data_IF_549975958176
#
_entry.id   IF_549975958176
#
_cell.length_a   1.000
_cell.length_b   1.000
_cell.length_c   1.000
_cell.angle_alpha   90.00
_cell.angle_beta   90.00
_cell.angle_gamma   90.00
#
_symmetry.space_group_name_H-M   'P 1'
#
loop_
_entity.id
_entity.type
_entity.pdbx_description
1 polymer ?
#
# COMPACT_ATOMS: atom_id res chain seq x y z
N UNK A 1 61.49 -25.87 -29.89
CA UNK A 1 61.00 -24.67 -29.12
C UNK A 1 59.45 -25.01 -28.66
N UNK A 2 58.79 -25.75 -27.55
CA UNK A 2 57.63 -25.88 -27.79
C UNK A 2 57.22 -25.80 -25.60
N UNK A 3 56.77 -24.62 -25.68
CA UNK A 3 56.06 -24.24 -24.40
C UNK A 3 55.46 -23.25 -24.10
N UNK A 4 53.92 -22.98 -24.22
CA UNK A 4 53.13 -22.57 -23.90
C UNK A 4 52.73 -21.88 -22.95
N UNK A 5 53.35 -20.66 -22.10
CA UNK A 5 53.07 -20.21 -20.96
C UNK A 5 51.72 -20.32 -20.75
N UNK A 6 51.06 -20.21 -19.47
CA UNK A 6 49.69 -20.01 -19.16
C UNK A 6 49.78 -18.37 -18.90
N UNK A 7 48.75 -18.08 -19.70
CA UNK A 7 48.80 -16.20 -19.39
C UNK A 7 47.95 -16.05 -17.93
N UNK A 8 49.18 -15.53 -17.04
CA UNK A 8 49.12 -15.04 -15.36
C UNK A 8 47.58 -14.33 -15.17
N UNK A 9 46.82 -13.88 -16.02
CA UNK A 9 45.99 -13.07 -15.67
C UNK A 9 44.69 -13.03 -15.85
N UNK A 10 43.96 -14.16 -15.44
CA UNK A 10 42.43 -14.11 -15.89
C UNK A 10 42.06 -13.10 -14.61
N UNK A 11 41.69 -12.09 -14.96
CA UNK A 11 40.59 -11.09 -13.87
C UNK A 11 38.80 -12.23 -13.12
N UNK A 12 39.77 -12.81 -12.03
CA UNK A 12 38.70 -13.85 -11.20
C UNK A 12 37.35 -13.19 -11.35
N UNK A 13 36.37 -13.44 -12.04
CA UNK A 13 34.95 -12.75 -11.22
C UNK A 13 34.90 -12.62 -9.75
N UNK A 14 34.14 -11.77 -8.71
CA UNK A 14 33.89 -11.66 -7.48
C UNK A 14 33.25 -13.08 -7.03
N UNK A 15 33.28 -13.63 -6.08
CA UNK A 15 33.15 -14.67 -5.50
C UNK A 15 31.48 -14.16 -5.57
N UNK A 16 30.54 -15.36 -5.75
CA UNK A 16 29.14 -15.31 -5.81
C UNK A 16 28.55 -15.29 -4.18
N UNK A 17 27.87 -14.64 -4.20
CA UNK A 17 26.85 -13.97 -2.55
C UNK A 17 27.19 -15.74 -1.90
N UNK A 18 26.54 -16.14 -0.56
CA UNK A 18 26.56 -16.94 0.02
C UNK A 18 25.11 -16.68 0.45
N UNK A 19 24.32 -17.73 -0.04
CA UNK A 19 23.24 -17.98 0.65
C UNK A 19 23.04 -19.16 1.74
N UNK A 20 22.33 -18.28 3.04
CA UNK A 20 22.62 -18.21 3.82
C UNK A 20 21.15 -19.83 4.27
N UNK A 21 20.62 -20.05 3.23
CA UNK A 21 19.12 -21.01 3.79
C UNK A 21 20.03 -22.22 3.58
N UNK A 22 19.19 -23.31 4.25
CA UNK A 22 19.53 -24.40 3.99
C UNK A 22 19.15 -25.27 2.64
N UNK A 23 20.11 -26.43 2.25
CA UNK A 23 19.86 -26.97 1.07
C UNK A 23 18.66 -27.96 1.12
N UNK A 24 17.95 -27.96 -0.13
CA UNK A 24 17.04 -28.77 0.02
C UNK A 24 17.72 -30.49 0.11
N UNK A 25 16.52 -31.20 0.13
CA UNK A 25 17.36 -32.67 0.47
C UNK A 25 17.12 -33.47 -1.04
N UNK A 26 18.25 -34.13 -0.68
CA UNK A 26 18.77 -34.81 -2.30
C UNK A 26 17.54 -35.37 -2.85
N UNK A 27 16.60 -35.78 -2.52
CA UNK A 27 15.63 -36.53 -3.35
C UNK A 27 15.14 -35.16 -3.95
N UNK A 28 14.59 -34.20 -3.39
CA UNK A 28 14.15 -32.97 -3.84
C UNK A 28 15.11 -32.14 -5.00
N UNK A 29 16.80 -32.51 -5.05
CA UNK A 29 17.23 -32.11 -5.75
C UNK A 29 17.27 -33.45 -7.19
N UNK A 30 17.27 -34.42 -7.49
CA UNK A 30 17.01 -35.47 -8.25
C UNK A 30 15.44 -34.94 -9.06
N UNK A 31 14.30 -34.14 -8.31
CA UNK A 31 13.03 -33.95 -8.76
C UNK A 31 13.77 -32.71 -9.38
N UNK A 32 13.96 -31.70 -9.23
CA UNK A 32 14.12 -30.78 -9.48
C UNK A 32 15.20 -31.15 -11.20
N UNK A 33 16.16 -32.07 -10.98
CA UNK A 33 16.87 -32.08 -12.41
C UNK A 33 15.93 -33.21 -13.51
N UNK A 34 14.53 -33.37 -13.13
CA UNK A 34 14.11 -34.32 -13.93
C UNK A 34 12.82 -33.20 -14.59
N UNK A 35 12.58 -31.90 -13.70
CA UNK A 35 11.63 -31.31 -13.75
C UNK A 35 12.02 -29.98 -15.30
N UNK A 36 13.55 -29.91 -14.89
CA UNK A 36 14.45 -28.96 -15.80
C UNK A 36 15.00 -29.22 -16.83
N UNK A 37 15.03 -30.60 -16.71
CA UNK A 37 15.48 -31.88 -17.89
C UNK A 37 13.91 -31.68 -19.08
N UNK A 38 13.03 -31.27 -18.50
CA UNK A 38 11.48 -31.63 -19.63
C UNK A 38 10.37 -32.47 -18.68
N UNK A 39 10.66 -33.45 -18.11
CA UNK A 39 9.89 -34.05 -17.02
C UNK A 39 8.71 -33.62 -16.08
N UNK A 40 8.12 -33.62 -16.34
CA UNK A 40 7.14 -32.59 -15.19
C UNK A 40 7.10 -31.33 -15.30
N UNK A 41 7.72 -30.38 -16.32
CA UNK A 41 7.85 -29.16 -16.39
C UNK A 41 6.39 -28.39 -15.84
N UNK A 42 5.30 -28.69 -15.42
CA UNK A 42 4.40 -27.91 -15.25
C UNK A 42 4.12 -27.47 -13.59
N UNK A 43 4.78 -28.61 -12.62
CA UNK A 43 4.78 -28.76 -11.43
C UNK A 43 6.02 -27.88 -10.96
N UNK A 44 6.76 -27.32 -11.76
CA UNK A 44 7.80 -26.85 -11.70
C UNK A 44 7.49 -25.44 -10.79
N UNK A 45 6.51 -24.29 -11.09
CA UNK A 45 6.33 -23.40 -10.29
C UNK A 45 6.15 -23.68 -9.02
N UNK A 46 5.56 -25.19 -8.32
CA UNK A 46 4.45 -24.95 -7.68
C UNK A 46 5.88 -25.83 -6.32
N UNK A 47 6.75 -26.20 -7.16
CA UNK A 47 8.19 -26.71 -6.68
C UNK A 47 8.76 -25.70 -6.55
N UNK A 48 9.09 -24.80 -6.74
CA UNK A 48 10.02 -23.31 -6.60
C UNK A 48 9.15 -22.37 -5.05
N UNK A 49 7.57 -22.52 -5.56
CA UNK A 49 7.18 -21.83 -4.57
C UNK A 49 7.09 -22.49 -2.95
N UNK A 50 7.26 -23.81 -3.05
CA UNK A 50 7.77 -24.84 -1.55
C UNK A 50 8.68 -24.40 -1.38
N UNK A 51 9.80 -24.73 -1.99
CA UNK A 51 11.26 -24.36 -2.06
C UNK A 51 11.65 -22.81 -0.71
N UNK A 52 10.91 -21.95 -1.77
CA UNK A 52 10.71 -20.67 -0.80
C UNK A 52 9.67 -20.42 0.05
N UNK A 53 8.74 -21.10 0.34
CA UNK A 53 7.76 -21.76 1.42
C UNK A 53 8.38 -21.94 2.73
N UNK A 54 9.64 -22.72 2.43
CA UNK A 54 10.18 -23.58 3.30
C UNK A 54 11.40 -22.78 3.80
N UNK A 55 11.85 -21.96 3.04
CA UNK A 55 13.16 -21.11 3.41
C UNK A 55 14.15 -21.99 2.93
N UNK A 56 14.23 -23.02 2.24
CA UNK A 56 15.60 -23.96 1.49
C UNK A 56 15.70 -23.23 0.10
N UNK A 57 17.08 -23.37 0.25
CA UNK A 57 17.79 -22.92 -1.36
C UNK A 57 18.40 -24.27 -2.01
N UNK A 58 18.33 -23.93 -3.63
CA UNK A 58 18.55 -24.71 -4.88
C UNK A 58 20.05 -24.81 -4.30
N UNK A 59 20.61 -26.19 -5.61
CA UNK A 59 22.11 -26.47 -6.07
C UNK A 59 22.39 -25.73 -6.61
N UNK A 60 23.24 -24.86 -6.61
CA UNK A 60 24.03 -23.94 -7.46
C UNK A 60 24.29 -24.50 -9.27
N UNK A 61 24.56 -25.63 -9.04
CA UNK A 61 24.58 -26.39 -10.21
C UNK A 61 23.62 -26.40 -10.78
N UNK A 62 22.10 -26.04 -11.09
CA UNK A 62 20.85 -25.91 -11.47
C UNK A 62 20.75 -24.67 -11.52
N UNK A 63 21.10 -23.39 -11.27
CA UNK A 63 21.18 -22.44 -11.40
C UNK A 63 21.10 -22.01 -12.95
N UNK A 64 22.05 -22.32 -13.81
CA UNK A 64 22.14 -22.17 -14.93
C UNK A 64 20.61 -22.33 -16.00
N UNK A 65 20.31 -23.75 -15.70
CA UNK A 65 19.42 -24.77 -16.50
C UNK A 65 17.91 -23.76 -15.57
N UNK A 66 17.50 -23.60 -14.59
CA UNK A 66 16.44 -22.60 -13.62
C UNK A 66 16.46 -21.02 -14.44
N UNK A 67 17.93 -20.46 -15.07
CA UNK A 67 17.63 -19.42 -16.06
C UNK A 67 17.47 -19.57 -17.57
N UNK A 68 17.67 -20.55 -18.04
CA UNK A 68 17.25 -21.06 -19.37
C UNK A 68 15.64 -21.22 -19.45
N UNK A 69 15.07 -21.84 -18.49
CA UNK A 69 13.57 -22.11 -18.32
C UNK A 69 12.95 -20.81 -17.95
N UNK A 70 13.13 -19.75 -17.00
CA UNK A 70 12.91 -18.87 -17.32
C UNK A 70 12.73 -17.76 -18.48
N UNK A 71 13.97 -17.97 -19.28
CA UNK A 71 14.05 -17.32 -20.32
C UNK A 71 12.78 -17.59 -21.54
N UNK A 72 12.28 -19.09 -21.38
CA UNK A 72 11.75 -19.90 -22.59
C UNK A 72 10.24 -19.23 -21.84
N UNK A 73 9.79 -18.91 -20.44
CA UNK A 73 9.02 -18.91 -19.65
C UNK A 73 9.08 -17.74 -18.58
N UNK A 74 8.32 -16.49 -19.32
CA UNK A 74 8.42 -15.16 -18.75
C UNK A 74 7.33 -15.33 -17.08
N UNK A 75 6.41 -16.75 -17.50
CA UNK A 75 5.21 -15.98 -15.82
C UNK A 75 6.90 -17.25 -14.82
N UNK A 76 7.61 -17.97 -15.01
CA UNK A 76 8.56 -18.52 -14.01
C UNK A 76 9.17 -17.58 -13.56
N UNK A 77 9.47 -16.32 -14.07
CA UNK A 77 10.72 -15.67 -13.99
C UNK A 77 10.70 -15.21 -12.21
N UNK A 78 9.49 -14.59 -11.71
CA UNK A 78 9.13 -14.68 -10.53
C UNK A 78 9.03 -15.23 -9.38
N UNK A 79 9.16 -16.42 -9.58
CA UNK A 79 9.06 -18.07 -8.63
C UNK A 79 10.69 -18.08 -9.10
N UNK A 80 11.14 -18.39 -10.04
CA UNK A 80 12.55 -18.87 -10.32
C UNK A 80 13.58 -17.46 -9.23
N UNK A 81 13.25 -16.60 -9.59
CA UNK A 81 14.30 -15.30 -8.88
C UNK A 81 14.34 -15.71 -7.34
N UNK A 82 12.96 -15.66 -6.83
CA UNK A 82 12.54 -16.06 -5.23
C UNK A 82 13.19 -17.44 -4.99
N UNK A 83 13.46 -18.46 -5.56
CA UNK A 83 13.51 -19.75 -4.94
C UNK A 83 15.76 -19.57 -5.34
N UNK A 84 16.53 -18.86 -6.36
CA UNK A 84 17.16 -19.40 -6.63
C UNK A 84 17.96 -18.33 -5.56
N UNK A 85 17.96 -17.39 -5.08
CA UNK A 85 18.32 -16.64 -4.29
C UNK A 85 19.20 -15.46 -4.26
N UNK A 86 20.10 -14.96 -4.16
CA UNK A 86 21.07 -13.78 -4.13
C UNK A 86 22.02 -14.39 -5.06
N UNK A 87 22.69 -15.92 -5.84
CA UNK A 87 23.39 -16.16 -6.60
C UNK A 87 23.16 -15.93 -8.10
N UNK A 88 21.55 -15.73 -8.18
CA UNK A 88 21.04 -15.83 -9.18
C UNK A 88 21.46 -14.36 -10.41
N UNK A 89 21.47 -13.01 -9.61
CA UNK A 89 21.96 -11.71 -9.91
C UNK A 89 23.91 -11.82 -10.35
N UNK A 90 24.17 -12.59 -9.37
CA UNK A 90 25.74 -12.70 -10.15
C UNK A 90 25.68 -13.71 -10.84
N UNK A 91 24.88 -14.72 -11.20
CA UNK A 91 25.31 -15.30 -12.38
C UNK A 91 24.67 -14.41 -13.84
N UNK A 92 23.73 -13.83 -13.41
CA UNK A 92 23.54 -13.02 -14.85
C UNK A 92 24.24 -11.56 -15.39
N UNK A 93 24.92 -11.19 -14.18
CA UNK A 93 26.11 -10.35 -14.32
C UNK A 93 27.32 -11.14 -15.25
N UNK A 94 27.72 -11.88 -15.35
CA UNK A 94 28.41 -13.10 -15.88
C UNK A 94 28.26 -13.49 -17.45
N UNK A 95 26.46 -13.40 -17.54
CA UNK A 95 25.47 -13.51 -18.73
C UNK A 95 24.78 -12.39 -19.01
N UNK A 96 25.40 -11.71 -20.25
CA UNK A 96 24.40 -10.81 -20.88
C UNK A 96 23.00 -10.93 -20.95
N UNK A 97 22.52 -12.55 -21.75
CA UNK A 97 21.84 -12.98 -22.38
C UNK A 97 20.40 -13.12 -20.83
N UNK A 98 20.87 -13.21 -20.08
CA UNK A 98 20.19 -13.10 -18.57
C UNK A 98 19.65 -12.43 -17.78
N UNK A 99 20.83 -10.84 -17.73
CA UNK A 99 20.60 -9.77 -17.57
C UNK A 99 19.16 -9.27 -17.24
N UNK A 100 18.60 -9.42 -18.59
CA UNK A 100 16.72 -9.14 -18.03
C UNK A 100 15.96 -10.04 -17.28
N UNK A 101 16.51 -11.19 -16.72
CA UNK A 101 15.56 -12.01 -16.16
C UNK A 101 15.89 -11.59 -14.44
N UNK A 102 17.01 -11.00 -14.24
CA UNK A 102 17.28 -10.96 -12.57
C UNK A 102 16.94 -9.69 -12.50
N UNK A 103 16.91 -8.71 -13.59
CA UNK A 103 16.59 -7.30 -12.83
C UNK A 103 15.53 -7.03 -13.15
N UNK A 104 14.79 -7.43 -11.65
CA UNK A 104 13.40 -6.41 -11.65
C UNK A 104 13.10 -5.43 -12.39
N UNK A 105 11.74 -5.92 -13.19
CA UNK A 105 11.78 -4.86 -13.97
C UNK A 105 11.08 -3.82 -12.53
N UNK A 106 11.96 -2.75 -12.43
CA UNK A 106 12.51 -1.80 -11.48
C UNK A 106 11.05 -0.89 -11.99
N UNK A 107 9.95 -0.90 -11.26
CA UNK A 107 8.86 0.02 -12.26
C UNK A 107 8.86 1.24 -11.80
N UNK A 108 9.33 1.92 -12.39
CA UNK A 108 10.02 3.50 -12.44
C UNK A 108 8.72 4.07 -12.15
N UNK A 109 8.67 4.82 -10.94
CA UNK A 109 7.50 5.57 -10.77
C UNK A 109 7.08 6.74 -11.37
N UNK A 110 8.03 7.02 -12.14
CA UNK A 110 7.86 8.65 -13.19
C UNK A 110 7.64 8.25 -14.25
N UNK A 111 7.80 7.13 -14.71
CA UNK A 111 7.37 6.08 -16.08
C UNK A 111 6.39 5.14 -16.22
N UNK A 112 5.97 4.41 -15.04
CA UNK A 112 4.71 3.56 -14.76
C UNK A 112 3.54 3.93 -14.85
N UNK A 113 2.55 2.83 -15.54
CA UNK A 113 0.83 3.00 -15.75
C UNK A 113 0.55 3.31 -14.23
N UNK A 114 -0.88 3.67 -14.26
CA UNK A 114 -1.44 4.45 -12.92
C UNK A 114 -1.51 3.19 -12.06
N UNK A 115 -1.86 1.56 -13.20
CA UNK A 115 -1.94 0.66 -11.92
C UNK A 115 -0.62 0.23 -11.65
N UNK A 116 0.44 0.11 -12.13
CA UNK A 116 1.74 -0.08 -11.59
C UNK A 116 2.00 0.95 -10.64
N UNK A 117 2.09 2.13 -10.32
CA UNK A 117 1.89 3.06 -9.51
C UNK A 117 1.46 2.56 -8.47
N UNK A 118 -0.15 2.17 -8.33
CA UNK A 118 -0.80 2.24 -7.20
C UNK A 118 -0.21 0.69 -6.35
N UNK A 119 0.72 -0.45 -6.63
CA UNK A 119 0.83 -1.28 -6.53
C UNK A 119 2.21 -1.04 -5.90
N UNK A 120 3.19 -0.55 -6.94
CA UNK A 120 4.52 0.21 -6.18
C UNK A 120 4.18 0.90 -5.42
N UNK A 121 3.43 2.11 -5.05
CA UNK A 121 3.24 3.03 -3.68
C UNK A 121 3.12 1.62 -2.55
N UNK A 122 1.73 1.17 -2.71
CA UNK A 122 2.05 0.08 -1.72
C UNK A 122 2.98 -0.67 -1.44
N UNK A 123 3.71 -1.59 -2.00
CA UNK A 123 4.86 -1.92 -1.37
C UNK A 123 5.63 -1.16 -0.97
N UNK A 124 6.16 -0.20 -1.68
CA UNK A 124 6.82 1.00 -1.01
C UNK A 124 6.92 1.35 0.49
N UNK A 125 5.12 1.92 0.42
CA UNK A 125 4.99 2.39 1.72
C UNK A 125 5.40 1.47 3.03
N UNK A 126 5.11 0.37 2.88
CA UNK A 126 5.40 -0.77 3.73
C UNK A 126 6.54 -0.73 3.90
N UNK A 127 7.71 -0.65 3.31
CA UNK A 127 9.18 -0.76 3.47
C UNK A 127 9.75 0.28 3.62
N UNK A 128 9.57 1.62 2.56
CA UNK A 128 10.03 2.93 3.06
C UNK A 128 9.09 4.02 2.81
N UNK A 129 8.38 4.42 3.99
CA UNK A 129 7.15 5.39 4.45
C UNK A 129 7.47 6.73 3.48
N UNK A 130 8.79 7.19 3.63
CA UNK A 130 9.35 8.56 3.35
C UNK A 130 9.89 8.79 1.85
N UNK A 131 10.18 7.36 1.03
CA UNK A 131 10.48 7.07 -0.10
C UNK A 131 8.73 7.51 -1.06
N UNK A 132 8.13 6.55 -0.42
CA UNK A 132 6.97 6.70 -1.14
C UNK A 132 6.17 7.84 -1.13
N UNK A 133 6.04 8.41 0.52
CA UNK A 133 5.40 10.17 0.04
C UNK A 133 5.94 11.38 -0.66
N UNK A 134 7.68 11.33 -0.75
CA UNK A 134 8.02 11.89 -1.34
C UNK A 134 8.30 11.81 -2.95
N UNK A 135 7.50 10.19 -3.63
CA UNK A 135 7.61 10.31 -5.41
C UNK A 135 6.09 10.35 -5.11
N UNK A 136 5.15 10.81 -4.29
CA UNK A 136 3.91 10.89 -4.36
C UNK A 136 4.02 12.51 -4.64
N UNK A 137 4.51 13.24 -3.18
CA UNK A 137 4.47 14.71 -3.58
C UNK A 137 5.73 15.23 -4.77
N UNK A 138 6.42 14.52 -4.87
CA UNK A 138 7.42 14.98 -6.46
C UNK A 138 5.73 15.01 -7.51
N UNK A 139 5.29 13.95 -7.63
CA UNK A 139 4.34 13.78 -9.39
C UNK A 139 2.96 14.70 -8.80
N UNK A 140 2.39 14.61 -7.32
CA UNK A 140 0.76 15.20 -7.25
C UNK A 140 0.94 16.84 -7.99
N UNK A 141 1.49 17.66 -8.43
CA UNK A 141 0.98 18.50 -9.29
C UNK A 141 0.82 18.18 -10.89
N UNK A 142 0.89 17.24 -10.99
CA UNK A 142 0.74 16.26 -12.42
C UNK A 142 -0.34 15.67 -12.44
N UNK A 143 -0.91 14.79 -11.11
CA UNK A 143 -1.80 14.20 -11.11
C UNK A 143 -3.13 14.29 -11.43
N UNK A 144 -3.66 13.93 -11.97
CA UNK A 144 -5.37 14.11 -12.10
C UNK A 144 -6.32 13.88 -10.76
N UNK A 145 -7.31 14.48 -10.84
CA UNK A 145 -8.02 14.53 -9.31
C UNK A 145 -8.74 12.60 -9.27
N UNK A 146 -8.58 12.57 -9.97
CA UNK A 146 -9.26 11.07 -9.37
C UNK A 146 -7.98 9.92 -9.48
N UNK A 147 -6.30 10.19 -10.34
CA UNK A 147 -5.41 9.29 -9.45
C UNK A 147 -5.13 10.03 -8.35
N UNK A 148 -5.11 11.80 -7.55
CA UNK A 148 -4.80 11.79 -6.86
C UNK A 148 -5.76 11.03 -5.42
N UNK A 149 -6.93 11.25 -5.80
CA UNK A 149 -8.18 10.03 -4.82
C UNK A 149 -8.03 9.06 -4.78
N UNK A 150 -7.08 8.14 -5.83
CA UNK A 150 -6.98 7.03 -5.25
C UNK A 150 -5.50 6.65 -4.82
N UNK A 151 -4.45 7.37 -4.90
CA UNK A 151 -3.44 7.65 -4.28
C UNK A 151 -3.05 7.84 -2.80
N UNK A 152 -3.89 8.38 -2.08
CA UNK A 152 -4.13 9.19 -1.28
C UNK A 152 -4.26 7.94 -0.05
N UNK A 153 -5.47 7.02 0.01
CA UNK A 153 -5.19 5.77 1.03
C UNK A 153 -4.56 5.01 0.70
N UNK A 154 -3.65 4.70 -0.09
CA UNK A 154 -2.26 3.97 0.30
C UNK A 154 -1.46 4.35 0.44
N UNK A 155 -1.47 5.52 1.91
CA UNK A 155 -0.49 6.21 2.34
C UNK A 155 -0.72 5.68 3.94
N UNK A 156 -2.08 5.02 4.21
CA UNK A 156 -2.23 4.64 5.43
C UNK A 156 -1.55 3.45 6.03
N UNK A 157 -0.96 2.66 5.88
CA UNK A 157 0.17 1.82 6.37
C UNK A 157 1.22 3.04 6.59
N UNK A 158 1.44 2.92 8.34
CA UNK A 158 2.75 3.21 8.74
C UNK A 158 2.67 4.91 8.53
N UNK A 159 1.70 5.39 8.60
CA UNK A 159 0.90 6.98 8.59
C UNK A 159 1.78 7.78 10.01
N UNK A 160 2.35 8.55 9.00
CA UNK A 160 3.09 9.24 10.64
C UNK A 160 2.87 10.86 10.76
N UNK A 161 3.17 11.50 11.81
CA UNK A 161 3.84 13.17 11.23
C UNK A 161 3.84 13.68 10.08
N UNK A 162 5.19 13.35 9.78
CA UNK A 162 6.02 13.18 8.29
C UNK A 162 4.81 13.44 7.45
N UNK A 163 3.67 12.64 7.23
CA UNK A 163 2.55 13.06 5.91
C UNK A 163 2.10 14.35 6.15
N UNK A 164 1.82 14.47 7.54
CA UNK A 164 0.77 15.93 7.57
C UNK A 164 0.77 16.99 6.85
N UNK A 165 2.21 17.31 6.51
CA UNK A 165 2.08 18.43 6.09
C UNK A 165 1.66 18.25 3.92
N UNK A 166 2.28 17.19 3.96
CA UNK A 166 1.21 17.23 2.73
C UNK A 166 -0.14 16.55 2.51
N UNK A 167 -0.56 16.09 3.94
CA UNK A 167 -2.37 16.04 3.35
C UNK A 167 -2.95 17.28 3.81
N UNK A 168 -2.28 18.12 4.55
CA UNK A 168 -2.56 19.55 4.97
C UNK A 168 -3.09 20.05 3.33
N UNK A 169 -1.88 20.53 2.28
CA UNK A 169 -2.04 20.57 0.84
C UNK A 169 -3.26 19.92 0.43
N UNK A 170 -3.34 18.45 0.45
CA UNK A 170 -3.77 17.41 -0.85
C UNK A 170 -5.50 18.22 0.08
N UNK A 171 -5.52 18.70 1.55
CA UNK A 171 -7.12 19.07 2.14
C UNK A 171 -7.56 20.19 1.86
N UNK A 172 -6.72 20.87 0.66
CA UNK A 172 -6.87 22.64 0.24
C UNK A 172 -7.19 22.26 -1.55
N UNK A 173 -7.29 20.75 -1.89
CA UNK A 173 -7.25 20.68 -3.37
C UNK A 173 -8.91 20.72 -4.13
N UNK A 174 -8.37 21.32 -5.22
CA UNK A 174 -9.86 21.80 -5.85
C UNK A 174 -10.91 20.27 -5.49
N UNK A 175 -10.57 19.54 -5.47
CA UNK A 175 -11.24 17.80 -6.01
C UNK A 175 -12.34 18.02 -4.45
N UNK A 176 -13.35 17.47 -4.54
CA UNK A 176 -14.11 17.49 -3.06
C UNK A 176 -13.39 15.95 -2.94
N UNK A 177 -13.51 15.03 -3.72
CA UNK A 177 -12.56 13.74 -3.37
C UNK A 177 -11.84 13.99 -2.36
N UNK A 178 -10.61 14.23 -3.11
CA UNK A 178 -8.99 14.91 -2.57
C UNK A 178 -8.99 15.24 -1.45
N UNK A 179 -9.63 16.47 -1.34
CA UNK A 179 -10.24 16.49 -0.09
C UNK A 179 -10.39 15.98 1.25
N UNK A 180 -11.94 15.15 1.13
CA UNK A 180 -12.50 13.76 1.57
C UNK A 180 -11.28 12.92 1.82
N UNK A 181 -10.49 12.66 1.28
CA UNK A 181 -9.40 11.39 1.45
C UNK A 181 -8.64 12.01 2.07
N UNK A 182 -7.93 13.07 1.94
CA UNK A 182 -7.09 13.71 3.18
C UNK A 182 -7.64 13.86 4.22
N UNK A 183 -9.17 14.57 4.01
CA UNK A 183 -9.28 14.78 5.73
C UNK A 183 -9.36 13.28 6.55
N UNK A 184 -10.11 11.93 5.84
CA UNK A 184 -9.44 11.55 6.67
C UNK A 184 -8.67 9.84 7.17
N UNK A 185 -7.20 10.55 6.39
CA UNK A 185 -5.86 10.65 6.89
C UNK A 185 -5.52 11.26 7.85
N UNK A 186 -6.35 12.41 8.06
CA UNK A 186 -5.57 13.87 8.95
C UNK A 186 -5.86 13.31 10.48
N UNK A 187 -7.70 12.67 10.39
CA UNK A 187 -8.09 12.10 11.37
C UNK A 187 -7.75 10.78 11.99
N UNK A 188 -6.46 9.86 11.17
CA UNK A 188 -6.03 8.65 11.87
C UNK A 188 -4.77 9.25 12.28
N UNK A 189 -4.58 10.62 11.83
CA UNK A 189 -3.14 10.70 12.80
C UNK A 189 -2.53 11.30 14.03
N UNK A 190 -1.99 10.78 14.56
CA UNK A 190 -1.84 11.66 16.54
C UNK A 190 -1.83 12.77 16.38
N UNK A 191 -2.38 13.27 16.77
CA UNK A 191 -2.32 15.34 17.78
C UNK A 191 -1.74 16.07 16.36
N UNK A 192 -2.85 16.02 15.42
CA UNK A 192 -2.68 17.56 14.86
C UNK A 192 -3.59 18.39 14.36
N UNK A 193 -3.28 19.44 13.96
CA UNK A 193 -4.26 20.68 13.90
C UNK A 193 -5.54 20.11 13.52
N UNK A 194 -5.81 19.52 12.28
CA UNK A 194 -7.02 18.87 11.80
C UNK A 194 -7.99 17.83 12.07
N UNK A 195 -6.89 17.25 13.09
CA UNK A 195 -7.86 16.07 14.44
C UNK A 195 -8.45 16.96 15.22
N UNK A 196 -7.69 18.12 15.90
CA UNK A 196 -8.36 18.68 17.02
C UNK A 196 -9.24 19.13 16.75
N UNK A 197 -9.49 19.76 15.29
CA UNK A 197 -10.58 20.62 14.77
C UNK A 197 -11.75 20.21 14.83
N UNK A 198 -11.73 18.85 14.36
CA UNK A 198 -12.45 17.49 14.19
C UNK A 198 -13.19 17.59 15.13
N UNK A 199 -12.08 17.02 16.09
CA UNK A 199 -12.83 16.16 17.27
C UNK A 199 -13.54 17.55 18.23
N UNK A 200 -13.34 18.26 18.16
CA UNK A 200 -14.08 19.69 19.24
C UNK A 200 -15.21 19.95 18.64
N UNK A 201 -15.41 20.55 17.41
CA UNK A 201 -16.92 20.40 16.26
C UNK A 201 -17.87 19.01 16.38
N UNK A 202 -17.13 18.11 16.54
CA UNK A 202 -17.67 17.24 16.56
C UNK A 202 -18.58 16.91 18.09
N UNK A 203 -17.20 17.07 19.21
CA UNK A 203 -17.74 17.26 20.25
C UNK A 203 -18.75 18.40 20.80
N UNK A 204 -19.10 19.63 20.37
CA UNK A 204 -19.64 20.41 20.48
C UNK A 204 -20.76 20.38 19.62
N UNK A 205 -20.96 20.24 18.28
CA UNK A 205 -22.01 19.94 17.40
C UNK A 205 -22.52 18.71 17.27
N UNK A 206 -21.84 17.96 17.52
CA UNK A 206 -22.72 16.44 16.92
C UNK A 206 -22.87 15.33 18.11
N UNK A 207 -22.10 15.32 19.01
CA UNK A 207 -21.75 14.26 20.15
C UNK A 207 -23.88 13.44 20.70
N UNK A 208 -24.88 15.09 20.70
CA UNK A 208 -25.39 14.67 21.31
C UNK A 208 -26.46 14.33 20.17
N UNK A 209 -26.44 14.45 18.86
CA UNK A 209 -26.83 13.97 17.49
C UNK A 209 -27.04 12.27 17.48
N UNK A 210 -25.89 11.97 18.09
CA UNK A 210 -25.54 10.09 17.80
C UNK A 210 -27.14 9.41 18.93
N UNK A 211 -27.96 10.22 19.57
CA UNK A 211 -29.43 9.70 19.59
C UNK A 211 -30.23 10.05 18.86
N UNK A 212 -31.05 8.91 18.27
CA UNK A 212 -32.07 9.05 17.43
C UNK A 212 -33.17 9.65 17.45
N UNK A 213 -33.61 9.92 18.66
CA UNK A 213 -34.78 10.28 19.37
C UNK A 213 -34.58 12.23 19.39
N UNK A 214 -33.54 12.49 19.98
CA UNK A 214 -33.38 13.90 20.14
C UNK A 214 -32.51 14.62 18.81
N UNK A 215 -31.60 13.81 17.71
CA UNK A 215 -30.95 13.87 17.06
C UNK A 215 -31.23 15.53 15.86
N UNK A 216 -32.77 15.41 15.39
CA UNK A 216 -32.96 16.43 14.57
C UNK A 216 -33.42 17.52 15.61
N UNK A 217 -33.92 17.54 16.45
CA UNK A 217 -33.78 19.10 17.94
C UNK A 217 -32.50 19.53 18.01
N UNK A 218 -31.49 18.33 18.19
CA UNK A 218 -30.04 19.11 18.77
C UNK A 218 -29.55 19.72 17.70
N UNK A 219 -29.37 19.15 16.28
CA UNK A 219 -28.69 19.29 15.25
C UNK A 219 -29.38 21.02 14.72
N UNK A 220 -30.81 20.48 14.80
CA UNK A 220 -31.29 22.45 14.92
C UNK A 220 -30.70 23.55 15.59
N UNK A 221 -30.38 23.15 16.67
CA UNK A 221 -29.87 24.46 17.90
C UNK A 221 -28.96 24.13 17.69
N UNK A 222 -27.48 23.18 17.16
CA UNK A 222 -26.41 23.42 17.42
C UNK A 222 -25.73 23.62 15.91
N UNK A 223 -26.42 23.44 15.05
CA UNK A 223 -26.12 24.22 13.63
C UNK A 223 -26.99 24.63 12.95
N UNK A 224 -27.59 26.35 13.41
CA UNK A 224 -28.60 27.29 13.45
C UNK A 224 -28.59 27.65 11.95
N UNK A 225 -27.41 27.59 11.53
CA UNK A 225 -26.63 28.34 9.86
C UNK A 225 -25.30 27.57 9.44
N UNK A 226 -26.01 27.58 8.23
CA UNK A 226 -24.84 26.51 7.11
C UNK A 226 -24.00 27.38 6.60
N UNK A 227 -24.01 28.93 6.95
CA UNK A 227 -22.70 30.17 6.58
C UNK A 227 -21.87 30.37 7.29
N UNK A 228 -22.04 29.30 8.70
CA UNK A 228 -21.00 30.11 9.79
C UNK A 228 -19.53 28.95 9.30
N UNK A 229 -18.27 30.14 9.43
CA UNK A 229 -17.54 29.77 8.78
C UNK A 229 -16.58 28.97 8.91
N UNK A 230 -16.18 28.44 10.08
CA UNK A 230 -16.27 27.40 10.46
C UNK A 230 -16.45 25.65 10.04
N UNK A 231 -18.18 25.70 9.53
CA UNK A 231 -18.41 24.81 8.67
C UNK A 231 -18.04 24.56 7.42
N UNK A 232 -17.68 26.05 7.09
CA UNK A 232 -17.68 25.83 5.19
C UNK A 232 -16.47 24.89 4.66
N UNK A 233 -15.28 24.58 5.37
CA UNK A 233 -14.51 23.43 5.02
C UNK A 233 -15.58 22.04 4.75
N UNK A 234 -15.97 21.78 5.67
CA UNK A 234 -16.90 20.94 5.71
C UNK A 234 -18.14 20.26 4.89
N UNK A 235 -18.78 21.74 4.91
CA UNK A 235 -20.01 21.39 4.17
C UNK A 235 -19.37 21.40 2.68
N UNK A 236 -18.26 22.08 2.20
CA UNK A 236 -17.78 21.43 1.04
C UNK A 236 -17.04 20.19 0.84
N UNK A 237 -17.49 19.48 1.46
CA UNK A 237 -17.36 17.68 1.51
C UNK A 237 -18.01 16.88 1.17
N UNK A 238 -19.58 17.75 1.54
CA UNK A 238 -20.61 16.86 1.40
C UNK A 238 -20.83 16.54 0.04
N UNK A 239 -21.45 15.53 -0.42
CA UNK A 239 -22.41 15.07 -2.24
C UNK A 239 -23.31 16.78 -2.04
N UNK A 240 -23.47 16.60 -3.48
CA UNK A 240 -24.68 17.11 -3.97
C UNK A 240 -26.15 17.15 -3.55
N UNK A 241 -26.20 15.65 -3.49
CA UNK A 241 -27.50 14.82 -3.01
C UNK A 241 -27.89 15.27 -1.22
N UNK A 242 -26.62 15.57 -0.72
CA UNK A 242 -27.09 15.63 0.56
C UNK A 242 -27.10 17.28 1.27
N UNK A 243 -27.02 18.27 -0.08
CA UNK A 243 -26.73 19.38 0.48
C UNK A 243 -28.40 20.35 1.01
N UNK A 244 -29.44 19.05 0.24
CA UNK A 244 -30.73 19.83 1.09
C UNK A 244 -30.90 19.40 2.96
N UNK A 245 -30.00 18.44 2.99
CA UNK A 245 -30.13 17.69 4.59
C UNK A 245 -28.58 17.72 5.03
N UNK A 246 -28.57 19.19 4.93
CA UNK A 246 -26.96 19.29 5.22
C UNK A 246 -26.23 19.16 6.62
N UNK A 247 -27.32 19.19 7.68
CA UNK A 247 -27.08 19.20 9.08
C UNK A 247 -27.02 17.13 8.87
N UNK A 248 -27.47 16.23 8.64
CA UNK A 248 -28.08 14.83 8.79
C UNK A 248 -26.03 14.53 8.11
N UNK A 249 -26.17 15.08 6.42
CA UNK A 249 -24.79 14.77 6.31
C UNK A 249 -23.43 14.96 6.20
N UNK A 250 -23.46 16.16 7.31
CA UNK A 250 -22.47 16.61 8.31
C UNK A 250 -22.23 15.75 9.31
N UNK A 251 -23.02 15.12 10.27
CA UNK A 251 -23.30 14.60 10.92
C UNK A 251 -22.64 12.93 10.38
N UNK A 252 -22.98 12.62 9.45
CA UNK A 252 -22.71 11.38 8.81
C UNK A 252 -20.92 11.51 8.31
N UNK A 253 -20.82 12.34 7.69
CA UNK A 253 -19.41 13.25 7.24
C UNK A 253 -18.90 13.00 8.23
N UNK A 254 -18.79 13.39 9.82
CA UNK A 254 -17.74 13.14 11.07
C UNK A 254 -17.91 12.01 11.51
N UNK A 255 -18.79 11.52 11.14
CA UNK A 255 -19.18 9.53 12.01
C UNK A 255 -17.93 8.98 11.30
N UNK A 256 -18.13 9.30 9.76
CA UNK A 256 -17.44 8.80 8.70
C UNK A 256 -15.80 9.16 9.03
N UNK A 257 -15.30 10.25 9.47
CA UNK A 257 -14.08 10.37 9.14
C UNK A 257 -13.71 10.57 10.76
N UNK A 258 -13.63 10.95 11.88
CA UNK A 258 -13.23 10.37 13.12
C UNK A 258 -13.34 8.32 13.80
N UNK A 259 -11.78 8.45 13.99
CA UNK A 259 -11.42 7.04 14.55
C UNK A 259 -13.01 6.75 15.85
N UNK A 260 -13.20 5.55 15.71
CA UNK A 260 -14.23 5.14 16.60
C UNK A 260 -13.99 5.39 17.86
N UNK A 261 -13.14 5.24 18.67
CA UNK A 261 -12.29 5.49 19.93
C UNK A 261 -12.71 7.20 20.05
N UNK A 262 -12.53 7.97 19.36
CA UNK A 262 -12.24 9.50 19.73
C UNK A 262 -14.19 9.53 19.61
N UNK A 263 -14.81 9.01 18.86
CA UNK A 263 -16.37 9.21 18.92
C UNK A 263 -16.79 8.75 20.22
N UNK A 264 -16.78 7.25 20.51
CA UNK A 264 -17.19 6.90 22.19
C UNK A 264 -16.46 7.68 23.22
N UNK A 265 -15.10 7.85 23.28
CA UNK A 265 -14.58 9.10 24.18
C UNK A 265 -15.07 10.53 23.61
N UNK A 266 -15.58 11.33 23.02
CA UNK A 266 -15.97 12.36 22.65
C UNK A 266 -17.64 12.92 23.16
N UNK A 267 -18.17 11.02 22.53
CA UNK A 267 -19.87 11.40 22.89
C UNK A 267 -20.27 10.65 23.94
N UNK A 268 -19.70 10.43 24.65
CA UNK A 268 -19.65 9.49 26.49
C UNK A 268 -20.75 8.08 26.00
N UNK A 269 -20.70 7.97 24.84
CA UNK A 269 -21.42 6.86 24.31
C UNK A 269 -21.09 5.54 24.37
N UNK A 270 -21.71 4.25 24.82
CA UNK A 270 -21.47 2.77 24.87
C UNK A 270 -21.61 2.35 23.19
N UNK A 271 -20.30 1.67 22.47
CA UNK A 271 -20.20 1.07 21.38
C UNK A 271 -21.77 0.40 20.86
N UNK A 272 -22.22 -0.63 21.06
CA UNK A 272 -23.47 -0.90 21.14
C UNK A 272 -25.02 0.01 20.67
N UNK A 273 -24.71 0.89 21.05
CA UNK A 273 -25.67 2.27 20.72
C UNK A 273 -24.88 2.63 19.14
N UNK A 274 -23.58 3.23 19.36
CA UNK A 274 -23.09 3.03 18.23
C UNK A 274 -23.08 2.61 16.48
N UNK A 275 -22.63 1.05 16.95
CA UNK A 275 -23.23 0.04 16.25
C UNK A 275 -24.58 0.25 15.74
N UNK A 276 -25.86 0.21 16.30
CA UNK A 276 -27.16 0.49 16.00
C UNK A 276 -27.10 1.71 15.27
N UNK A 277 -26.76 3.01 15.36
CA UNK A 277 -26.62 3.90 14.53
C UNK A 277 -25.80 3.59 13.16
N UNK A 278 -25.11 2.88 13.23
CA UNK A 278 -24.63 2.82 11.93
C UNK A 278 -24.91 1.58 11.29
N UNK A 279 -25.19 0.75 11.65
CA UNK A 279 -26.64 -0.28 10.54
C UNK A 279 -28.00 0.23 10.44
N UNK A 280 -28.54 1.23 11.06
CA UNK A 280 -29.64 1.93 10.28
C UNK A 280 -29.33 2.69 9.60
N UNK A 281 -27.78 3.31 9.00
CA UNK A 281 -27.42 4.13 8.26
C UNK A 281 -26.89 3.28 7.13
N UNK A 282 -26.65 1.80 6.79
CA UNK A 282 -25.62 1.40 6.03
C UNK A 282 -24.42 1.51 6.25
N UNK A 283 -23.33 2.61 7.19
CA UNK A 283 -22.04 3.23 7.36
C UNK A 283 -21.30 2.19 7.68
N UNK A 284 -21.91 0.68 8.13
CA UNK A 284 -20.93 -0.31 8.30
C UNK A 284 -19.62 -0.47 7.43
N UNK A 285 -19.77 -0.02 6.14
CA UNK A 285 -18.24 -0.67 5.84
C UNK A 285 -17.18 0.30 6.04
N UNK A 286 -17.52 1.57 6.45
CA UNK A 286 -16.32 2.75 6.71
C UNK A 286 -15.67 2.32 8.33
N UNK A 287 -16.71 1.57 8.76
CA UNK A 287 -15.94 1.96 10.52
C UNK A 287 -15.60 0.48 10.52
N UNK A 288 -15.54 -0.65 9.88
CA UNK A 288 -15.11 -1.86 10.26
C UNK A 288 -13.49 -1.83 9.34
N UNK A 289 -13.08 -1.02 8.43
CA UNK A 289 -12.05 -1.18 7.85
C UNK A 289 -10.84 -0.47 8.33
N UNK A 290 -11.04 0.64 9.33
CA UNK A 290 -10.11 1.40 10.30
C UNK A 290 -9.06 0.42 11.39
#
# INVERSE_FOLDING_TARGET
>A
KAGFLPVDSIDRSPAAPVDQRPMCSTAAQQDLAVMLGGGHAGVLPEFLEMLTKNNLRLPPEHLPALMERMQRNPELSEAGRRAAGPQIEWLAKQHPQWQGLVQDDAIDWFTASFSARKKLLRETRSRNPLLASAWLEKSWPEEKAEHKAAFLPLLAPRLSANDEPFLERAFTDRSREVRLQAARLLACLPENRRRNELAELFKQRFAGALDPDARAQYLKQTLPDISEESLLPWIALLPASEKGTWREGLLQLFVSLLPVDDILRLSGQKLFKILQWLDTEKLTAAVLDA
#
